data_IF_957140589999
#
_entry.id   IF_957140589999
#
_cell.length_a   1.000
_cell.length_b   1.000
_cell.length_c   1.000
_cell.angle_alpha   90.00
_cell.angle_beta   90.00
_cell.angle_gamma   90.00
#
_symmetry.space_group_name_H-M   'P 1'
#
loop_
_entity.id
_entity.type
_entity.pdbx_description
1 polymer ?
#
# COMPACT_ATOMS: atom_id res chain seq x y z
N UNK A 1 -2.34 13.96 21.26
CA UNK A 1 -2.73 12.40 21.07
C UNK A 1 -1.22 12.11 20.91
N UNK A 2 -0.98 10.86 21.66
CA UNK A 2 0.31 10.53 21.33
C UNK A 2 0.60 9.66 19.81
N UNK A 3 1.78 9.96 19.31
CA UNK A 3 2.19 9.34 17.93
C UNK A 3 1.63 7.33 17.61
N UNK A 4 0.87 6.54 17.10
CA UNK A 4 0.48 5.78 17.16
C UNK A 4 2.38 5.04 16.74
N UNK A 5 2.61 3.71 17.18
CA UNK A 5 3.57 2.95 16.38
C UNK A 5 3.22 2.56 15.29
N UNK A 6 4.51 2.71 14.59
CA UNK A 6 4.62 2.31 13.40
C UNK A 6 4.23 0.46 12.54
N UNK A 7 4.25 -0.13 11.48
CA UNK A 7 4.37 -1.43 12.21
C UNK A 7 5.87 -1.67 11.44
N UNK A 8 6.53 -1.28 11.45
CA UNK A 8 8.05 -1.60 11.83
C UNK A 8 8.55 -1.95 13.30
N UNK A 9 7.80 -0.54 14.18
CA UNK A 9 7.72 -0.50 15.31
C UNK A 9 7.11 -1.89 16.23
N UNK A 10 5.78 -1.89 15.94
CA UNK A 10 4.87 -3.31 15.77
C UNK A 10 5.33 -4.49 15.90
N UNK A 11 5.84 -4.70 14.69
CA UNK A 11 7.16 -6.47 13.98
C UNK A 11 8.09 -5.94 15.07
N UNK A 12 8.68 -4.92 15.61
CA UNK A 12 9.81 -5.54 16.24
C UNK A 12 9.30 -5.30 17.67
N UNK A 13 8.31 -4.99 18.34
CA UNK A 13 8.19 -5.31 19.76
C UNK A 13 7.19 -6.15 20.09
N UNK A 14 6.32 -6.65 19.10
CA UNK A 14 5.54 -8.11 19.13
C UNK A 14 6.49 -9.01 18.45
N UNK A 15 7.17 -9.06 18.03
CA UNK A 15 8.47 -10.54 17.55
C UNK A 15 9.19 -10.51 18.56
N UNK A 16 9.52 -9.61 19.70
CA UNK A 16 10.46 -9.74 20.25
C UNK A 16 9.58 -10.33 21.83
N UNK A 17 8.77 -9.32 21.81
CA UNK A 17 8.04 -10.36 22.52
C UNK A 17 7.73 -11.51 22.73
N UNK A 18 7.06 -12.18 21.70
CA UNK A 18 6.98 -13.56 21.11
C UNK A 18 7.83 -14.60 21.21
N UNK A 19 9.16 -13.77 21.07
CA UNK A 19 10.44 -14.78 21.45
C UNK A 19 10.90 -14.95 22.96
N UNK A 20 10.32 -13.88 23.77
CA UNK A 20 10.57 -14.03 25.14
C UNK A 20 9.51 -14.81 25.75
N UNK A 21 8.90 -14.53 25.42
CA UNK A 21 7.13 -15.41 25.90
C UNK A 21 7.40 -17.06 25.61
N UNK A 22 7.76 -16.98 24.43
CA UNK A 22 8.18 -18.91 23.79
C UNK A 22 9.34 -18.80 24.99
N UNK A 23 10.12 -18.11 25.36
CA UNK A 23 11.36 -19.03 25.93
C UNK A 23 10.90 -18.81 27.41
N UNK A 24 9.54 -19.08 28.05
CA UNK A 24 9.10 -18.60 29.40
C UNK A 24 9.39 -17.94 30.71
N UNK A 25 9.70 -16.72 29.85
CA UNK A 25 10.02 -15.79 30.65
C UNK A 25 9.20 -14.67 30.58
N UNK A 26 8.58 -14.04 31.34
CA UNK A 26 7.47 -13.41 32.12
C UNK A 26 7.38 -11.98 30.58
N UNK A 27 6.28 -11.34 30.78
CA UNK A 27 5.74 -10.13 30.26
C UNK A 27 6.54 -8.84 30.57
N UNK A 28 6.71 -8.63 32.21
CA UNK A 28 6.92 -7.91 32.63
C UNK A 28 8.48 -7.84 32.84
N UNK A 29 9.39 -8.80 32.74
CA UNK A 29 11.14 -9.68 32.60
C UNK A 29 11.17 -8.95 30.82
N UNK A 30 10.14 -9.29 29.86
CA UNK A 30 10.44 -9.17 28.56
C UNK A 30 10.81 -7.44 28.61
N UNK A 31 9.64 -6.79 29.00
CA UNK A 31 9.51 -5.60 29.39
C UNK A 31 10.82 -4.26 29.29
N UNK A 32 11.54 -5.51 30.44
CA UNK A 32 12.89 -4.82 31.43
C UNK A 32 14.02 -5.52 29.79
N UNK A 33 13.85 -6.41 29.61
CA UNK A 33 15.12 -6.61 28.42
C UNK A 33 14.96 -5.73 27.19
N UNK A 34 14.02 -5.14 26.80
CA UNK A 34 13.85 -4.54 25.73
C UNK A 34 13.64 -2.78 26.04
N UNK A 35 13.64 -2.51 26.78
CA UNK A 35 13.77 -1.46 27.47
C UNK A 35 15.33 -1.46 27.53
N UNK A 36 16.09 -2.01 28.26
CA UNK A 36 17.90 -1.99 28.56
C UNK A 36 18.38 -1.90 27.09
N UNK A 37 17.72 -2.71 26.15
CA UNK A 37 18.27 -2.72 24.73
C UNK A 37 17.65 -1.84 23.83
N UNK A 38 16.78 -0.96 24.03
CA UNK A 38 16.63 0.27 22.76
C UNK A 38 17.12 1.63 23.02
N UNK A 39 18.04 1.83 22.28
CA UNK A 39 18.40 3.21 21.94
C UNK A 39 17.82 4.13 21.37
N UNK A 40 16.19 3.94 20.91
CA UNK A 40 15.81 5.25 20.92
C UNK A 40 14.81 5.98 22.48
N UNK A 41 14.58 7.30 22.32
CA UNK A 41 14.48 7.89 23.71
C UNK A 41 12.95 7.77 23.31
N UNK A 42 11.79 7.96 22.01
CA UNK A 42 10.64 7.56 21.84
C UNK A 42 10.26 6.02 22.36
N UNK A 43 10.86 5.16 22.22
CA UNK A 43 10.23 3.79 22.42
C UNK A 43 10.52 3.48 23.40
N UNK A 44 11.42 3.92 24.31
CA UNK A 44 12.42 3.58 25.51
C UNK A 44 11.16 4.19 26.64
N UNK A 45 10.74 5.45 26.40
CA UNK A 45 9.22 5.83 27.08
C UNK A 45 8.14 5.75 26.95
N UNK A 46 7.74 4.53 25.97
CA UNK A 46 6.51 4.42 25.64
C UNK A 46 6.94 2.68 26.40
N UNK A 47 7.91 1.79 26.28
CA UNK A 47 8.15 0.85 27.37
C UNK A 47 8.47 0.87 28.94
N UNK A 48 8.90 2.10 29.13
CA UNK A 48 8.95 2.58 30.68
C UNK A 48 7.51 2.86 30.85
N UNK A 49 6.79 3.27 30.50
CA UNK A 49 4.84 3.56 30.52
C UNK A 49 3.98 2.16 30.60
N UNK A 50 4.70 1.86 29.77
CA UNK A 50 4.04 -0.17 29.81
C UNK A 50 4.87 -0.89 31.03
N UNK A 51 5.98 -0.92 31.60
CA UNK A 51 6.53 -1.51 32.59
C UNK A 51 6.08 -0.98 34.18
N UNK A 52 5.39 0.27 33.94
CA UNK A 52 5.02 0.62 34.89
C UNK A 52 3.56 0.94 35.50
N UNK A 53 2.93 0.53 34.32
CA UNK A 53 1.36 -0.01 34.69
C UNK A 53 1.69 -1.62 34.45
N UNK A 54 2.48 -2.52 34.40
CA UNK A 54 2.45 -4.25 34.12
C UNK A 54 3.12 -3.95 35.23
N UNK A 55 3.95 -3.64 35.87
CA UNK A 55 4.04 -3.42 37.37
C UNK A 55 3.06 -3.49 38.50
N UNK A 56 1.65 -2.78 38.57
CA UNK A 56 1.06 -2.65 39.28
C UNK A 56 -0.87 -3.61 38.68
N UNK A 57 -0.73 -3.58 37.27
CA UNK A 57 -2.16 -4.59 37.29
C UNK A 57 -1.74 -6.39 36.90
N UNK A 58 -0.29 -6.22 36.61
CA UNK A 58 0.31 -7.67 35.99
C UNK A 58 -0.60 -8.27 34.42
N UNK A 59 -1.05 -7.18 33.94
CA UNK A 59 -1.90 -7.17 32.72
C UNK A 59 -0.88 -6.44 31.65
N UNK A 60 -0.71 -7.41 30.01
CA UNK A 60 0.13 -6.27 29.59
C UNK A 60 -0.85 -5.80 28.29
N UNK A 61 -2.15 -6.08 27.96
CA UNK A 61 -3.03 -5.38 27.49
C UNK A 61 -3.45 -4.20 28.40
N UNK A 62 -3.61 -3.98 29.82
CA UNK A 62 -4.05 -2.43 30.22
C UNK A 62 -2.76 -1.55 30.23
N UNK A 63 -1.81 -2.41 30.69
CA UNK A 63 -0.22 -1.31 30.09
C UNK A 63 -0.26 -1.08 28.73
N UNK A 64 -0.48 -2.03 27.63
CA UNK A 64 -0.20 -1.02 26.42
C UNK A 64 -1.41 0.19 25.80
N UNK A 65 -2.74 -0.60 26.33
CA UNK A 65 -3.72 0.55 26.45
C UNK A 65 -3.85 1.76 26.66
N UNK A 66 -3.16 2.16 27.97
CA UNK A 66 -2.55 3.24 28.30
C UNK A 66 -2.00 3.73 27.89
N UNK A 67 -0.48 3.26 27.34
CA UNK A 67 0.03 4.37 26.49
C UNK A 67 -0.73 4.98 25.17
N UNK A 68 -1.66 4.65 24.74
CA UNK A 68 -2.04 4.85 23.22
C UNK A 68 -1.42 5.07 22.30
N UNK A 69 -0.25 4.37 22.13
CA UNK A 69 0.97 4.04 20.86
C UNK A 69 0.42 2.67 20.20
N UNK A 70 -0.54 1.73 20.43
CA UNK A 70 -1.04 0.66 20.20
C UNK A 70 -1.81 0.62 18.50
N UNK A 71 -2.61 0.09 18.02
CA UNK A 71 -3.45 0.47 17.14
C UNK A 71 -5.12 -1.06 18.05
N UNK A 72 -5.79 -0.43 17.90
CA UNK A 72 -7.33 -0.94 18.62
C UNK A 72 -6.93 -2.73 18.51
N UNK A 73 -6.54 -2.82 17.39
CA UNK A 73 -6.29 -4.47 16.73
C UNK A 73 -5.19 -5.40 17.65
N UNK A 74 -4.02 -4.30 17.84
CA UNK A 74 -2.94 -5.21 18.43
C UNK A 74 -3.73 -5.33 20.29
N UNK A 75 -4.22 -4.05 20.47
CA UNK A 75 -5.04 -4.30 21.81
C UNK A 75 -5.71 -5.52 22.09
N UNK A 76 -7.06 -5.47 21.39
CA UNK A 76 -7.84 -6.55 21.50
C UNK A 76 -7.25 -7.97 21.10
N UNK A 77 -6.60 -8.31 20.28
CA UNK A 77 -5.39 -9.37 20.23
C UNK A 77 -4.96 -9.50 21.35
N UNK A 78 -4.03 -8.53 21.96
CA UNK A 78 -3.53 -9.06 23.22
C UNK A 78 -3.90 -9.43 24.48
N UNK A 79 -5.22 -8.78 24.42
CA UNK A 79 -6.48 -9.10 25.58
C UNK A 79 -7.09 -10.83 25.44
N UNK A 80 -7.09 -11.18 23.99
CA UNK A 80 -7.54 -12.41 23.64
C UNK A 80 -6.07 -13.39 23.68
N UNK A 81 -5.22 -13.12 24.07
CA UNK A 81 -3.99 -14.03 24.18
C UNK A 81 -3.83 -13.69 25.62
N UNK A 82 -4.25 -12.91 26.70
CA UNK A 82 -3.89 -12.95 27.78
C UNK A 82 -5.33 -14.06 28.47
N UNK A 83 -6.17 -13.14 27.93
CA UNK A 83 -7.57 -14.28 28.54
C UNK A 83 -7.50 -15.48 28.14
N UNK A 84 -7.07 -16.09 26.96
CA UNK A 84 -6.87 -17.28 26.70
C UNK A 84 -5.51 -18.22 26.76
N UNK A 85 -4.39 -17.18 27.57
CA UNK A 85 -3.05 -17.98 28.13
C UNK A 85 -2.34 -18.46 26.79
N UNK A 86 -2.62 -17.73 25.27
CA UNK A 86 -1.66 -18.02 24.25
C UNK A 86 -1.01 -16.61 24.07
N UNK A 87 -0.69 -16.19 25.04
CA UNK A 87 -0.02 -14.45 24.42
C UNK A 87 0.95 -14.80 23.43
N UNK A 88 1.48 -15.71 23.72
CA UNK A 88 3.16 -16.12 22.95
C UNK A 88 3.00 -16.39 21.53
N UNK A 89 1.87 -17.23 21.21
CA UNK A 89 1.14 -17.59 19.75
C UNK A 89 0.39 -15.78 19.09
N UNK A 90 -0.36 -15.22 20.22
CA UNK A 90 -0.89 -13.98 20.04
C UNK A 90 0.02 -13.12 18.86
N UNK A 91 1.54 -13.17 20.16
CA UNK A 91 2.33 -11.80 19.77
C UNK A 91 3.09 -12.42 18.42
N UNK A 92 3.10 -14.00 18.66
CA UNK A 92 4.10 -14.38 16.77
C UNK A 92 2.88 -13.49 15.88
N UNK A 93 1.92 -13.82 15.83
CA UNK A 93 0.66 -13.84 14.61
C UNK A 93 0.56 -12.28 14.68
N UNK A 94 0.72 -11.35 15.64
CA UNK A 94 0.48 -9.69 15.48
C UNK A 94 1.53 -9.43 14.60
N UNK A 95 3.15 -10.01 14.75
CA UNK A 95 4.26 -9.91 14.31
C UNK A 95 4.46 -9.92 12.69
N UNK A 96 3.69 -11.38 12.56
CA UNK A 96 3.29 -11.70 10.96
C UNK A 96 2.02 -10.87 10.31
N UNK A 97 1.17 -10.65 10.97
CA UNK A 97 0.38 -9.32 10.32
C UNK A 97 0.62 -8.32 10.25
N UNK A 98 1.77 -7.47 10.93
CA UNK A 98 2.33 -6.31 10.68
C UNK A 98 2.95 -6.32 9.76
N UNK A 99 3.82 -7.11 9.43
CA UNK A 99 4.69 -7.63 8.37
C UNK A 99 4.79 -7.43 7.00
N UNK A 100 2.98 -8.52 6.91
CA UNK A 100 2.66 -8.76 5.27
C UNK A 100 1.51 -7.24 5.42
N UNK A 101 1.49 -6.35 6.50
CA UNK A 101 0.92 -5.10 5.77
C UNK A 101 1.96 -4.08 5.73
N UNK A 102 3.53 -4.14 6.16
CA UNK A 102 4.20 -3.57 5.90
C UNK A 102 5.05 -3.56 4.24
N UNK A 103 5.15 -5.26 4.11
CA UNK A 103 5.59 -5.54 2.76
C UNK A 103 4.27 -4.59 1.42
N UNK A 104 3.32 -5.32 2.38
CA UNK A 104 1.82 -4.42 1.06
C UNK A 104 2.52 -2.76 0.85
N UNK A 105 2.67 -2.02 1.52
CA UNK A 105 2.96 -0.61 2.10
C UNK A 105 4.60 -0.28 0.99
N UNK A 106 5.48 -0.85 1.41
CA UNK A 106 6.71 -0.81 0.74
C UNK A 106 6.41 -1.90 -1.13
N UNK A 107 5.46 -2.56 -1.17
CA UNK A 107 4.99 -2.47 -2.53
C UNK A 107 4.60 -1.79 -3.19
N UNK A 108 3.93 -1.13 -2.38
CA UNK A 108 3.06 -0.20 -3.60
C UNK A 108 4.00 1.38 -3.38
N UNK A 109 4.42 1.80 -2.29
CA UNK A 109 5.65 2.72 -2.25
C UNK A 109 6.99 2.57 -3.58
N UNK A 110 7.13 1.46 -3.63
CA UNK A 110 7.87 1.20 -4.64
C UNK A 110 7.38 1.16 -5.80
N UNK A 111 6.29 0.60 -6.51
CA UNK A 111 4.88 1.43 -7.40
C UNK A 111 5.19 2.78 -7.76
N UNK A 112 5.03 3.08 -7.02
CA UNK A 112 4.49 4.88 -7.56
C UNK A 112 6.07 5.73 -7.08
N UNK A 113 6.55 5.41 -6.37
CA UNK A 113 7.99 6.39 -6.76
C UNK A 113 8.95 6.11 -7.91
N UNK A 114 9.03 4.86 -8.61
CA UNK A 114 9.95 4.95 -9.80
C UNK A 114 9.15 5.60 -11.21
N UNK A 115 7.47 5.31 -11.14
CA UNK A 115 6.75 6.26 -12.14
C UNK A 115 6.95 7.89 -11.82
N UNK A 116 6.96 8.39 -10.63
CA UNK A 116 7.26 9.62 -10.28
C UNK A 116 8.23 9.91 -10.92
N UNK A 117 9.26 9.17 -10.64
CA UNK A 117 10.57 10.11 -10.75
C UNK A 117 10.64 9.80 -12.47
N UNK A 118 10.56 8.84 -12.63
CA UNK A 118 10.33 8.82 -14.39
C UNK A 118 9.61 9.69 -15.24
N UNK A 119 8.50 10.20 -14.78
CA UNK A 119 7.53 11.27 -15.19
C UNK A 119 8.12 12.84 -15.07
N UNK A 120 9.04 12.57 -13.98
CA UNK A 120 9.72 13.93 -13.07
C UNK A 120 10.44 14.41 -14.45
N UNK A 121 11.43 13.43 -14.82
CA UNK A 121 12.98 13.41 -15.56
C UNK A 121 12.07 13.89 -16.91
N UNK A 122 11.07 12.99 -17.77
CA UNK A 122 9.87 13.43 -18.55
C UNK A 122 10.09 14.69 -18.84
N UNK A 123 9.64 15.14 -17.63
CA UNK A 123 8.98 16.72 -17.79
C UNK A 123 10.17 17.70 -18.06
N UNK A 124 11.11 17.47 -17.79
CA UNK A 124 12.00 18.11 -17.45
C UNK A 124 12.81 18.39 -19.11
N UNK A 125 12.91 16.70 -19.53
CA UNK A 125 13.55 16.87 -20.92
C UNK A 125 12.55 17.76 -21.85
N UNK A 126 11.30 17.42 -21.88
CA UNK A 126 9.64 18.40 -22.58
C UNK A 126 10.51 19.43 -22.22
N UNK A 127 10.23 19.61 -20.83
CA UNK A 127 10.50 21.45 -20.79
C UNK A 127 11.99 22.34 -21.44
N UNK A 128 13.01 21.16 -21.22
CA UNK A 128 14.15 21.37 -21.96
C UNK A 128 14.39 21.98 -23.47
N UNK A 129 13.70 20.80 -24.21
CA UNK A 129 13.24 20.93 -25.29
C UNK A 129 12.64 22.12 -26.13
N UNK A 130 11.69 22.55 -25.48
CA UNK A 130 10.42 23.50 -25.38
C UNK A 130 11.15 24.94 -25.71
N UNK A 131 12.26 25.46 -23.91
CA UNK A 131 12.36 26.23 -23.70
C UNK A 131 13.55 26.57 -24.68
N UNK A 132 14.72 25.74 -24.90
CA UNK A 132 16.25 25.81 -25.45
C UNK A 132 15.88 25.20 -26.81
N UNK A 133 15.59 24.06 -27.27
CA UNK A 133 15.93 23.76 -28.50
C UNK A 133 15.19 24.37 -29.70
N UNK A 134 13.51 24.34 -29.32
CA UNK A 134 12.67 25.20 -29.99
C UNK A 134 13.03 26.63 -30.83
N UNK A 135 13.36 27.60 -29.48
CA UNK A 135 13.60 29.07 -29.79
C UNK A 135 15.03 29.02 -30.86
N UNK A 136 15.66 27.84 -31.14
CA UNK A 136 17.20 28.16 -31.81
C UNK A 136 16.47 27.59 -33.03
N UNK A 137 15.60 26.98 -33.32
CA UNK A 137 15.72 26.46 -34.30
C UNK A 137 14.56 27.47 -35.32
N UNK A 138 13.33 28.42 -34.66
CA UNK A 138 12.96 29.17 -35.17
C UNK A 138 14.07 30.40 -35.46
N UNK A 139 15.01 30.64 -34.66
CA UNK A 139 16.38 31.50 -35.20
C UNK A 139 16.91 31.29 -36.67
N UNK A 140 16.99 30.26 -36.53
CA UNK A 140 17.62 29.38 -38.13
C UNK A 140 16.64 29.36 -39.41
N UNK A 141 15.07 29.47 -38.48
CA UNK A 141 14.16 29.57 -39.93
C UNK A 141 14.11 30.88 -40.54
N UNK A 142 14.10 31.85 -39.43
CA UNK A 142 14.03 33.17 -39.58
C UNK A 142 15.50 33.47 -40.38
N UNK A 143 16.20 33.19 -40.43
CA UNK A 143 17.83 33.58 -41.00
C UNK A 143 17.92 32.74 -42.38
N UNK A 144 16.90 31.72 -42.23
CA UNK A 144 16.80 31.45 -44.12
C UNK A 144 15.53 31.80 -44.94
N UNK A 145 15.07 33.11 -43.84
CA UNK A 145 14.31 33.76 -44.75
C UNK A 145 12.79 33.07 -45.12
N UNK A 146 12.62 32.11 -44.38
CA UNK A 146 11.40 31.05 -44.35
C UNK A 146 10.32 31.35 -42.87
N UNK A 147 9.26 31.18 -42.85
CA UNK A 147 8.50 31.15 -41.62
C UNK A 147 8.24 29.47 -41.75
N UNK A 148 7.99 29.02 -40.65
CA UNK A 148 7.76 27.85 -39.72
C UNK A 148 6.22 27.66 -39.97
N UNK A 149 5.85 27.01 -40.95
CA UNK A 149 4.55 26.29 -41.21
C UNK A 149 4.37 24.78 -40.76
N UNK A 150 2.80 24.68 -40.39
CA UNK A 150 1.92 23.16 -40.03
C UNK A 150 2.43 23.03 -38.87
N UNK A 151 3.14 22.02 -38.71
CA UNK A 151 2.76 20.96 -37.57
C UNK A 151 4.01 21.66 -36.49
N UNK A 152 5.10 22.13 -36.96
CA UNK A 152 6.10 23.18 -36.55
C UNK A 152 5.82 24.28 -35.47
N UNK A 153 5.03 25.20 -36.62
CA UNK A 153 4.31 26.22 -36.56
C UNK A 153 3.38 26.22 -34.88
N UNK A 154 2.53 25.02 -34.61
CA UNK A 154 1.24 24.57 -33.70
C UNK A 154 2.57 24.41 -32.12
N UNK A 155 3.63 23.66 -32.94
CA UNK A 155 4.52 23.38 -31.81
C UNK A 155 5.35 24.23 -31.35
N UNK A 156 5.28 25.49 -31.79
CA UNK A 156 6.60 26.97 -31.29
C UNK A 156 5.31 27.55 -30.71
N UNK A 157 3.47 27.74 -31.03
CA UNK A 157 2.75 28.39 -30.30
C UNK A 157 2.33 27.96 -29.18
N UNK A 158 2.82 26.04 -28.97
CA UNK A 158 2.56 25.54 -27.66
C UNK A 158 3.80 26.04 -26.68
N UNK A 159 4.80 26.11 -27.92
CA UNK A 159 5.90 26.48 -26.54
C UNK A 159 6.38 27.57 -26.09
N UNK A 160 5.62 28.76 -27.45
CA UNK A 160 5.36 30.07 -26.88
C UNK A 160 4.47 30.43 -25.69
N UNK A 161 3.36 29.75 -25.51
CA UNK A 161 1.85 29.60 -24.73
C UNK A 161 3.26 28.85 -23.21
N UNK A 162 3.49 28.10 -23.50
CA UNK A 162 4.94 26.96 -22.63
C UNK A 162 5.79 28.13 -21.99
N UNK A 163 6.00 28.79 -22.45
CA UNK A 163 7.36 29.60 -22.15
C UNK A 163 6.86 30.98 -21.51
N UNK A 164 5.35 31.21 -21.95
CA UNK A 164 4.90 32.53 -20.78
C UNK A 164 4.18 31.93 -19.88
N UNK A 165 4.00 30.33 -19.62
CA UNK A 165 3.16 29.53 -18.58
C UNK A 165 4.24 28.73 -18.61
N UNK A 166 5.30 28.93 -18.51
CA UNK A 166 6.63 27.36 -18.41
C UNK A 166 6.97 27.65 -16.63
N UNK A 167 6.75 28.73 -16.36
CA UNK A 167 6.39 28.56 -14.44
C UNK A 167 5.14 27.82 -14.25
N UNK A 168 4.17 28.07 -14.63
CA UNK A 168 2.71 27.71 -14.49
C UNK A 168 3.19 26.67 -14.66
N UNK A 169 3.26 25.56 -15.03
CA UNK A 169 3.53 24.41 -15.45
C UNK A 169 4.82 23.52 -15.08
N UNK A 170 5.56 24.10 -14.61
CA UNK A 170 6.69 23.43 -13.87
C UNK A 170 5.88 23.60 -12.25
N UNK A 171 5.46 24.71 -11.53
CA UNK A 171 4.69 24.78 -10.66
C UNK A 171 3.78 23.85 -10.62
N UNK A 172 2.89 23.88 -11.74
CA UNK A 172 1.69 22.40 -11.83
C UNK A 172 2.49 21.34 -11.63
N UNK A 173 3.63 20.69 -12.55
CA UNK A 173 4.39 19.43 -12.31
C UNK A 173 4.47 19.25 -10.97
N UNK A 174 5.15 20.70 -9.75
CA UNK A 174 5.64 20.22 -8.78
C UNK A 174 4.63 20.12 -7.76
N UNK A 175 3.39 21.18 -7.72
CA UNK A 175 2.40 20.97 -7.24
C UNK A 175 1.71 19.63 -7.19
N UNK A 176 1.27 19.03 -8.58
CA UNK A 176 1.68 17.40 -8.48
C UNK A 176 2.36 16.32 -8.18
N UNK A 177 3.51 16.61 -8.39
CA UNK A 177 4.63 15.92 -7.78
C UNK A 177 4.80 16.02 -5.95
N UNK A 178 4.08 17.16 -5.44
CA UNK A 178 3.78 17.49 -3.82
C UNK A 178 2.57 17.10 -3.52
N UNK A 179 1.75 17.02 -4.02
CA UNK A 179 0.43 16.32 -3.83
C UNK A 179 0.77 14.66 -3.51
N UNK A 180 1.58 14.24 -5.28
CA UNK A 180 1.57 12.53 -4.91
C UNK A 180 2.51 12.33 -3.77
N UNK A 181 3.50 13.32 -3.25
CA UNK A 181 4.07 12.62 -2.11
C UNK A 181 3.78 13.30 -0.61
N UNK A 182 3.03 14.19 -0.84
CA UNK A 182 1.78 14.13 0.28
C UNK A 182 0.94 13.04 0.43
N UNK A 183 0.52 12.55 -0.90
CA UNK A 183 -0.52 11.34 -0.41
C UNK A 183 0.18 10.18 0.08
N UNK A 184 1.25 10.16 -0.70
CA UNK A 184 2.30 8.91 0.11
C UNK A 184 2.77 9.12 1.54
N UNK A 185 2.96 10.41 1.86
CA UNK A 185 3.76 10.17 2.92
C UNK A 185 2.25 10.32 4.11
N UNK A 186 1.43 11.58 4.20
CA UNK A 186 0.18 11.42 5.51
C UNK A 186 -0.94 10.49 5.49
N UNK A 187 -0.91 9.71 6.17
CA UNK A 187 -1.58 8.38 6.30
C UNK A 187 -3.60 8.75 5.86
N UNK A 188 -3.64 9.83 6.52
CA UNK A 188 -5.13 10.53 6.44
C UNK A 188 -5.38 10.96 5.20
N UNK A 189 -4.87 11.54 4.45
CA UNK A 189 -4.75 11.94 2.86
C UNK A 189 -4.83 11.05 2.02
N UNK A 190 -4.34 9.56 2.60
CA UNK A 190 -4.26 8.49 1.32
C UNK A 190 -5.46 7.56 1.60
N UNK A 191 -5.95 7.86 2.67
CA UNK A 191 -7.41 6.98 3.41
C UNK A 191 -8.85 7.17 2.56
N UNK A 192 -8.68 8.76 2.21
CA UNK A 192 -9.25 9.72 1.76
C UNK A 192 -9.58 9.75 0.17
N UNK A 193 -8.18 9.35 -0.21
CA UNK A 193 -8.32 9.42 -1.54
C UNK A 193 -8.20 8.47 -2.29
N UNK A 194 -7.55 7.04 -1.70
CA UNK A 194 -7.68 5.74 -2.06
C UNK A 194 -9.29 5.19 -2.09
N UNK A 195 -9.93 5.74 -1.31
CA UNK A 195 -11.46 5.44 -1.42
C UNK A 195 -12.16 5.77 -2.66
N UNK A 196 -11.81 7.02 -2.99
CA UNK A 196 -12.10 7.77 -4.32
C UNK A 196 -11.76 7.17 -5.59
N UNK A 197 -10.41 6.64 -5.45
CA UNK A 197 -9.78 5.89 -6.89
C UNK A 197 -10.07 4.19 -6.38
N UNK A 198 -10.91 4.15 -5.53
CA UNK A 198 -11.10 2.47 -5.33
C UNK A 198 -12.03 2.07 -6.97
N UNK A 199 -12.79 3.03 -7.42
CA UNK A 199 -14.02 2.84 -8.46
C UNK A 199 -13.40 2.60 -9.75
N UNK A 200 -11.93 2.78 -9.94
CA UNK A 200 -11.32 2.68 -11.56
C UNK A 200 -11.11 1.45 -11.34
N UNK A 201 -11.51 0.45 -12.34
CA UNK A 201 -11.62 -0.77 -12.41
C UNK A 201 -10.55 -1.63 -12.06
N UNK A 202 -9.19 -0.84 -12.07
CA UNK A 202 -8.07 -1.59 -11.77
C UNK A 202 -7.71 -1.27 -10.39
N UNK A 203 -8.09 -0.37 -9.64
CA UNK A 203 -7.36 -0.13 -8.29
C UNK A 203 -8.34 -0.94 -7.67
N UNK A 204 -9.68 -1.59 -8.24
CA UNK A 204 -10.85 -2.17 -7.58
C UNK A 204 -10.52 -3.85 -7.20
N UNK A 205 -9.37 -4.04 -8.54
CA UNK A 205 -9.20 -5.72 -8.04
C UNK A 205 -8.17 -5.47 -7.08
N UNK A 206 -7.19 -4.15 -6.92
CA UNK A 206 -6.04 -4.24 -5.63
C UNK A 206 -6.42 -4.22 -4.29
N UNK A 207 -7.78 -3.20 -3.70
CA UNK A 207 -8.03 -3.22 -3.49
C UNK A 207 -9.53 -4.54 -2.16
N UNK A 208 -9.89 -5.08 -2.91
CA UNK A 208 -10.30 -6.42 -3.31
C UNK A 208 -9.39 -7.48 -3.00
N UNK A 209 -8.03 -7.55 -3.56
CA UNK A 209 -7.29 -8.31 -2.96
C UNK A 209 -6.00 -7.93 -1.75
N UNK A 210 -5.77 -6.86 -1.49
CA UNK A 210 -5.74 -7.20 -0.36
C UNK A 210 -6.88 -6.70 1.05
N UNK A 211 -8.25 -6.18 0.44
CA UNK A 211 -9.12 -6.83 1.44
C UNK A 211 -9.25 -8.36 1.97
N UNK A 212 -8.87 -8.94 1.33
CA UNK A 212 -9.16 -10.46 0.94
C UNK A 212 -7.75 -10.82 2.01
N UNK A 213 -6.45 -10.51 1.77
CA UNK A 213 -5.35 -10.62 2.65
C UNK A 213 -5.46 -10.46 3.90
N UNK A 214 -6.25 -9.26 3.96
CA UNK A 214 -6.61 -9.12 5.74
C UNK A 214 -7.54 -9.80 6.44
N UNK A 215 -8.53 -9.76 5.55
CA UNK A 215 -9.73 -11.23 6.52
C UNK A 215 -8.86 -12.39 6.67
N UNK A 216 -8.23 -12.99 5.58
CA UNK A 216 -7.63 -14.24 5.92
C UNK A 216 -6.32 -14.19 7.37
N UNK A 217 -5.59 -13.14 7.22
CA UNK A 217 -5.22 -12.70 8.16
C UNK A 217 -5.29 -12.86 9.39
N UNK A 218 -6.61 -12.04 9.37
CA UNK A 218 -7.52 -11.88 10.74
C UNK A 218 -8.40 -12.93 11.16
N UNK A 219 -8.57 -13.60 10.29
CA UNK A 219 -9.25 -15.24 10.75
C UNK A 219 -8.21 -16.21 11.31
N UNK A 220 -6.68 -16.10 10.17
CA UNK A 220 -6.17 -17.23 10.78
C UNK A 220 -5.38 -16.93 12.23
N UNK A 221 -5.13 -15.38 12.62
CA UNK A 221 -4.66 -15.06 13.94
C UNK A 221 -5.76 -15.09 15.18
N UNK A 222 -6.89 -14.81 14.68
CA UNK A 222 -7.91 -15.12 15.72
C UNK A 222 -8.10 -16.25 15.97
N UNK A 223 -8.26 -17.60 14.83
CA UNK A 223 -8.59 -18.71 15.31
C UNK A 223 -7.37 -19.22 15.86
N UNK A 224 -5.91 -19.43 15.31
CA UNK A 224 -4.60 -19.59 16.31
C UNK A 224 -4.59 -19.07 17.73
N UNK A 225 -5.38 -17.80 18.29
CA UNK A 225 -4.78 -17.14 19.38
C UNK A 225 -6.33 -17.82 20.40
N UNK A 226 -7.40 -18.94 19.67
CA UNK A 226 -8.30 -19.91 20.29
C UNK A 226 -9.52 -18.96 20.43
N UNK A 227 -9.74 -18.36 19.60
CA UNK A 227 -11.45 -18.02 19.41
C UNK A 227 -12.52 -18.46 18.56
N UNK A 228 -13.22 -18.72 18.77
CA UNK A 228 -14.11 -19.07 18.06
C UNK A 228 -14.27 -18.73 16.69
N UNK A 229 -15.08 -19.58 16.22
CA UNK A 229 -15.54 -18.81 14.33
C UNK A 229 -16.04 -17.84 14.10
N UNK A 230 -17.27 -17.87 14.86
CA UNK A 230 -18.24 -16.72 15.33
C UNK A 230 -17.32 -15.18 15.60
N UNK A 231 -16.52 -15.48 16.50
CA UNK A 231 -15.80 -14.58 17.22
C UNK A 231 -14.77 -13.68 16.17
N UNK A 232 -13.87 -15.18 15.65
CA UNK A 232 -12.70 -14.38 14.90
C UNK A 232 -13.64 -13.80 13.54
N UNK A 233 -14.59 -14.14 12.97
CA UNK A 233 -15.27 -13.58 11.78
C UNK A 233 -15.88 -12.19 12.10
N UNK A 234 -16.17 -11.57 13.00
CA UNK A 234 -16.63 -10.40 13.68
C UNK A 234 -15.36 -10.14 13.71
N UNK A 235 -13.75 -10.05 14.53
CA UNK A 235 -12.65 -9.51 14.62
C UNK A 235 -12.56 -9.13 13.19
N UNK A 236 -12.48 -10.44 12.10
CA UNK A 236 -12.00 -10.09 11.15
C UNK A 236 -12.70 -8.81 10.11
N UNK A 237 -13.88 -8.88 10.09
CA UNK A 237 -15.42 -7.92 9.73
C UNK A 237 -14.48 -6.49 10.10
N UNK A 238 -14.16 -6.30 11.24
CA UNK A 238 -13.64 -4.96 11.76
C UNK A 238 -12.41 -4.31 11.16
N UNK A 239 -11.34 -5.38 10.85
CA UNK A 239 -10.62 -5.25 10.06
C UNK A 239 -10.10 -4.52 8.82
N UNK A 240 -11.39 -4.95 8.27
CA UNK A 240 -12.13 -5.01 6.92
C UNK A 240 -12.11 -3.48 6.59
N UNK A 241 -11.12 -2.94 5.74
CA UNK A 241 -11.80 -1.28 5.41
C UNK A 241 -12.44 -1.69 3.90
N UNK A 242 -12.87 -2.45 3.52
CA UNK A 242 -13.03 -2.68 2.39
C UNK A 242 -15.09 -2.57 2.13
N UNK A 243 -15.90 -2.12 1.88
CA UNK A 243 -17.49 -2.23 2.32
C UNK A 243 -17.44 -2.95 1.76
N UNK A 244 -17.54 -3.56 -0.13
CA UNK A 244 -18.10 -4.72 -0.51
C UNK A 244 -17.35 -5.99 0.42
N UNK A 245 -16.27 -5.93 1.01
CA UNK A 245 -15.80 -7.10 1.48
C UNK A 245 -16.93 -7.58 2.80
N UNK A 246 -16.69 -6.07 3.12
CA UNK A 246 -17.41 -6.34 4.74
C UNK A 246 -18.77 -6.77 4.59
N UNK A 247 -19.39 -6.26 3.78
CA UNK A 247 -20.73 -6.84 3.19
C UNK A 247 -21.01 -8.36 3.34
N UNK A 248 -19.81 -8.77 2.64
CA UNK A 248 -20.03 -10.21 2.04
C UNK A 248 -19.80 -10.96 3.64
N UNK A 249 -18.77 -10.75 4.54
CA UNK A 249 -18.59 -11.23 6.02
C UNK A 249 -19.49 -10.98 6.69
N UNK A 250 -20.77 -10.07 6.85
CA UNK A 250 -22.03 -9.80 7.25
C UNK A 250 -22.93 -11.14 6.78
N UNK A 251 -23.03 -11.10 5.45
CA UNK A 251 -24.27 -12.17 4.50
C UNK A 251 -23.58 -13.02 5.34
N UNK A 252 -22.14 -13.64 5.66
CA UNK A 252 -21.63 -15.43 5.96
C UNK A 252 -22.07 -15.22 7.44
N UNK A 253 -21.77 -14.19 8.18
CA UNK A 253 -22.49 -14.18 9.50
C UNK A 253 -23.52 -14.44 9.88
N UNK A 254 -24.86 -13.62 9.06
CA UNK A 254 -26.23 -14.23 8.62
C UNK A 254 -26.65 -15.56 8.73
N UNK A 255 -25.70 -16.10 7.32
CA UNK A 255 -26.35 -17.97 7.16
C UNK A 255 -25.69 -18.50 8.24
N UNK A 256 -24.30 -18.20 9.15
CA UNK A 256 -24.19 -18.98 10.51
C UNK A 256 -25.03 -18.98 11.45
N UNK A 257 -25.80 -17.62 11.89
CA UNK A 257 -26.76 -17.92 12.62
C UNK A 257 -27.95 -18.41 12.11
N UNK A 258 -28.28 -18.72 10.85
CA UNK A 258 -29.64 -19.40 10.24
C UNK A 258 -29.00 -20.64 10.44
N UNK A 259 -27.76 -21.35 11.26
CA UNK A 259 -27.14 -22.43 11.15
C UNK A 259 -26.69 -23.00 9.98
N UNK A 260 -26.19 -22.76 8.79
CA UNK A 260 -25.16 -22.85 7.90
C UNK A 260 -23.81 -23.22 8.46
N UNK A 261 -23.37 -24.06 7.70
CA UNK A 261 -21.88 -24.30 8.21
C UNK A 261 -20.68 -23.13 7.22
N UNK A 262 -19.90 -22.79 8.07
CA UNK A 262 -18.58 -21.90 7.88
C UNK A 262 -18.48 -22.19 6.20
N UNK A 263 -17.46 -23.14 5.80
CA UNK A 263 -17.55 -23.21 4.44
C UNK A 263 -18.51 -22.87 3.47
N UNK A 264 -19.72 -23.29 3.84
CA UNK A 264 -21.02 -23.23 2.96
C UNK A 264 -21.31 -21.48 2.89
N UNK A 265 -21.71 -21.04 3.98
CA UNK A 265 -21.29 -19.62 4.41
C UNK A 265 -20.37 -18.82 3.38
N UNK A 266 -19.36 -19.25 3.65
CA UNK A 266 -18.51 -18.67 3.02
C UNK A 266 -18.21 -18.30 1.40
N UNK A 267 -18.65 -19.65 1.04
CA UNK A 267 -18.86 -19.54 -0.76
C UNK A 267 -20.44 -19.76 -1.07
N UNK A 268 -21.16 -19.31 -0.49
CA UNK A 268 -22.58 -18.45 -0.95
C UNK A 268 -22.36 -17.05 -0.93
N UNK A 269 -21.38 -16.59 -0.09
CA UNK A 269 -20.85 -15.27 0.40
C UNK A 269 -20.07 -14.83 -1.42
N UNK A 270 -18.97 -15.88 -1.74
CA UNK A 270 -18.67 -15.79 -2.61
C UNK A 270 -16.78 -15.12 -2.15
N UNK A 271 -16.58 -15.14 -1.09
CA UNK A 271 -15.33 -14.44 -0.42
C UNK A 271 -13.85 -14.94 -1.12
N UNK A 272 -14.07 -16.28 -1.00
CA UNK A 272 -12.67 -17.00 -2.19
C UNK A 272 -12.96 -17.49 -3.35
N UNK A 273 -12.27 -17.94 -3.58
CA UNK A 273 -12.32 -18.56 -5.29
C UNK A 273 -11.81 -19.94 -5.63
N UNK A 274 -12.26 -20.42 -5.59
CA UNK A 274 -12.40 -22.33 -6.96
C UNK A 274 -11.48 -23.30 -5.55
N UNK A 275 -10.33 -22.76 -5.73
CA UNK A 275 -9.18 -23.79 -5.11
C UNK A 275 -9.34 -23.70 -3.29
N UNK A 276 -9.46 -22.51 -3.12
CA UNK A 276 -9.77 -21.78 -1.93
C UNK A 276 -10.57 -22.07 -0.60
N UNK A 277 -11.91 -21.93 -1.63
CA UNK A 277 -13.32 -22.68 -1.18
C UNK A 277 -13.23 -24.15 -0.85
N UNK A 278 -12.33 -24.94 -1.57
CA UNK A 278 -11.99 -26.49 -1.92
C UNK A 278 -11.00 -26.82 -0.18
N UNK A 279 -10.95 -25.79 0.04
CA UNK A 279 -9.28 -25.91 1.21
C UNK A 279 -10.35 -25.61 2.38
N UNK A 280 -11.09 -24.42 2.34
CA UNK A 280 -12.01 -24.53 3.51
C UNK A 280 -12.86 -24.99 4.20
N UNK A 281 -12.93 -26.07 2.89
CA UNK A 281 -14.47 -27.38 3.55
C UNK A 281 -13.51 -28.35 4.01
N UNK A 282 -11.91 -28.61 3.59
CA UNK A 282 -11.02 -29.91 4.05
C UNK A 282 -10.59 -29.38 5.40
N UNK A 283 -10.74 -28.07 5.50
CA UNK A 283 -9.95 -27.45 6.22
C UNK A 283 -10.77 -27.21 7.77
N UNK A 284 -12.01 -27.00 7.66
CA UNK A 284 -13.70 -27.24 8.66
C UNK A 284 -13.32 -28.46 8.83
N UNK A 285 -12.89 -29.77 7.97
CA UNK A 285 -13.78 -30.97 8.59
C UNK A 285 -12.58 -31.66 8.72
N UNK A 286 -11.48 -31.06 9.16
CA UNK A 286 -10.24 -31.56 9.78
C UNK A 286 -9.71 -30.93 10.83
N UNK A 287 -10.47 -29.66 11.29
CA UNK A 287 -10.19 -28.41 12.04
C UNK A 287 -8.79 -27.74 12.07
N UNK A 288 -8.17 -27.44 11.09
CA UNK A 288 -7.39 -27.01 10.72
C UNK A 288 -7.48 -25.71 9.88
N UNK A 289 -8.76 -24.80 10.55
CA UNK A 289 -9.12 -23.75 9.53
C UNK A 289 -8.30 -22.55 9.64
N UNK A 290 -7.54 -22.66 10.94
CA UNK A 290 -6.28 -21.74 11.04
C UNK A 290 -5.48 -21.68 9.89
N UNK A 291 -4.91 -22.89 9.59
CA UNK A 291 -3.87 -23.29 8.88
C UNK A 291 -4.19 -22.93 7.46
N UNK A 292 -5.51 -23.15 7.09
CA UNK A 292 -6.09 -23.10 5.79
C UNK A 292 -6.30 -21.17 5.50
N UNK A 293 -6.51 -20.67 6.37
CA UNK A 293 -6.35 -19.07 6.59
C UNK A 293 -5.35 -18.40 5.94
N UNK A 294 -4.32 -19.22 6.63
CA UNK A 294 -2.82 -18.85 6.90
C UNK A 294 -2.07 -19.28 5.67
N UNK A 295 -2.50 -20.02 4.46
CA UNK A 295 -1.89 -19.78 3.37
C UNK A 295 -2.90 -19.10 2.31
N UNK A 296 -4.13 -19.07 2.37
CA UNK A 296 -5.33 -18.28 1.86
C UNK A 296 -4.49 -16.57 1.69
N UNK A 297 -4.23 -16.38 2.87
CA UNK A 297 -3.39 -14.65 3.41
C UNK A 297 -2.24 -14.89 2.78
N UNK A 298 -1.37 -15.61 2.71
CA UNK A 298 0.18 -15.34 2.21
C UNK A 298 -0.27 -15.93 -0.02
N UNK A 299 -1.45 -16.78 -0.10
CA UNK A 299 -1.41 -16.47 -1.48
C UNK A 299 -2.81 -15.40 -1.95
N UNK A 300 -2.80 -14.59 -0.99
CA UNK A 300 -3.54 -13.44 -1.87
C UNK A 300 -3.05 -12.58 -1.43
N UNK A 301 -1.72 -12.26 -0.61
CA UNK A 301 -0.53 -11.13 -0.66
C UNK A 301 -0.06 -11.56 -1.55
N UNK A 302 0.66 -12.33 -1.95
CA UNK A 302 1.74 -12.88 -3.09
C UNK A 302 0.98 -12.23 -4.63
N UNK A 303 -0.19 -12.52 -4.85
CA UNK A 303 -1.15 -12.34 -5.84
C UNK A 303 -1.22 -10.74 -5.52
N UNK A 304 -1.06 -10.05 -4.70
CA UNK A 304 -1.28 -8.68 -4.57
C UNK A 304 0.22 -7.80 -5.20
N UNK A 305 1.23 -8.82 -4.95
CA UNK A 305 2.32 -8.25 -5.04
C UNK A 305 2.69 -8.43 -6.62
N UNK A 306 2.13 -9.24 -7.19
CA UNK A 306 2.24 -9.65 -8.56
C UNK A 306 1.25 -9.19 -9.07
N UNK A 307 0.62 -8.30 -8.83
CA UNK A 307 -0.26 -7.43 -9.85
C UNK A 307 0.17 -6.44 -9.76
N UNK A 308 0.88 -5.69 -8.51
CA UNK A 308 1.56 -4.31 -8.25
C UNK A 308 2.78 -4.22 -9.44
N UNK A 309 3.33 -5.61 -9.52
CA UNK A 309 4.68 -5.72 -10.64
C UNK A 309 4.01 -5.86 -11.95
N UNK A 310 3.58 -6.75 -12.00
CA UNK A 310 2.82 -6.49 -13.76
C UNK A 310 2.11 -5.17 -14.25
N UNK A 311 1.49 -4.18 -13.20
CA UNK A 311 1.41 -2.78 -13.28
C UNK A 311 2.69 -1.99 -13.56
N UNK A 312 3.53 -2.18 -13.05
CA UNK A 312 4.95 -1.33 -13.04
C UNK A 312 5.48 -1.55 -14.24
N UNK A 313 5.41 -3.18 -14.70
CA UNK A 313 6.21 -3.47 -15.75
C UNK A 313 5.39 -2.76 -17.56
N UNK A 314 4.01 -2.72 -16.88
CA UNK A 314 3.57 -1.76 -18.17
C UNK A 314 3.52 -0.49 -18.50
N UNK A 315 3.53 -0.04 -17.18
CA UNK A 315 4.00 1.81 -17.03
C UNK A 315 5.39 1.92 -17.76
N UNK A 316 6.23 1.44 -17.15
CA UNK A 316 7.41 1.89 -17.93
C UNK A 316 7.50 2.10 -19.22
N UNK A 317 7.41 0.53 -20.54
CA UNK A 317 7.37 0.80 -21.88
C UNK A 317 6.33 1.51 -22.43
N UNK A 318 5.18 1.90 -21.77
CA UNK A 318 4.25 2.85 -22.10
C UNK A 318 4.92 4.50 -21.99
N UNK A 319 5.86 4.88 -20.79
CA UNK A 319 6.09 6.10 -20.46
C UNK A 319 7.22 6.60 -21.54
N UNK A 320 8.19 5.62 -21.71
CA UNK A 320 9.53 5.41 -22.69
C UNK A 320 8.44 5.84 -24.21
N UNK A 321 7.68 4.74 -24.68
CA UNK A 321 7.18 4.98 -26.35
C UNK A 321 6.37 6.65 -25.91
N UNK A 322 5.46 7.11 -24.91
CA UNK A 322 5.04 8.62 -25.36
C UNK A 322 6.40 9.41 -25.04
N UNK A 323 7.70 9.11 -24.61
CA UNK A 323 8.54 9.92 -24.38
C UNK A 323 9.18 10.20 -26.28
N UNK A 324 9.66 9.18 -26.78
CA UNK A 324 9.91 8.87 -28.47
C UNK A 324 8.91 9.40 -29.00
N UNK A 325 7.56 9.31 -29.35
CA UNK A 325 6.54 9.70 -29.87
C UNK A 325 6.92 11.45 -29.93
N UNK A 326 6.93 11.72 -28.54
CA UNK A 326 6.83 13.24 -28.42
C UNK A 326 8.68 14.01 -29.04
N UNK A 327 9.44 13.16 -28.94
CA UNK A 327 11.10 13.39 -29.15
C UNK A 327 10.97 12.98 -30.46
N UNK A 328 10.37 11.94 -31.35
CA UNK A 328 10.12 11.96 -32.86
C UNK A 328 9.04 13.37 -33.23
N UNK A 329 8.37 13.83 -32.83
CA UNK A 329 7.30 14.75 -33.60
C UNK A 329 8.06 15.92 -33.79
N UNK A 330 8.87 15.74 -32.59
CA UNK A 330 9.89 17.26 -32.55
C UNK A 330 10.78 17.41 -33.57
N UNK A 331 11.52 16.56 -34.05
CA UNK A 331 12.67 16.28 -34.56
C UNK A 331 12.06 15.93 -36.36
N UNK A 332 11.23 15.83 -36.44
CA UNK A 332 10.12 15.53 -37.60
C UNK A 332 10.27 16.95 -38.27
N UNK A 333 9.18 17.73 -37.09
CA UNK A 333 8.97 19.33 -37.16
C UNK A 333 9.79 20.07 -37.85
N UNK A 334 11.25 19.54 -37.00
CA UNK A 334 12.08 20.97 -37.58
C UNK A 334 12.55 20.09 -38.71
N UNK A 335 13.42 18.93 -38.80
CA UNK A 335 13.50 17.91 -40.13
C UNK A 335 13.12 18.30 -41.67
N UNK A 336 11.69 17.80 -41.34
CA UNK A 336 10.95 18.14 -42.93
C UNK A 336 11.13 19.49 -43.56
N UNK A 337 11.42 20.62 -42.66
CA UNK A 337 11.45 22.02 -43.53
C UNK A 337 12.63 22.10 -43.85
N UNK A 338 13.76 21.48 -43.21
CA UNK A 338 14.84 21.66 -43.75
C UNK A 338 15.30 21.10 -45.04
N UNK A 339 14.97 19.93 -45.12
CA UNK A 339 15.32 18.89 -46.37
C UNK A 339 14.57 19.73 -47.47
N UNK A 340 13.17 20.53 -47.22
CA UNK A 340 12.12 21.00 -48.24
C UNK A 340 13.01 21.97 -48.81
N UNK A 341 13.56 22.66 -48.12
CA UNK A 341 14.73 24.01 -48.60
C UNK A 341 15.81 23.21 -49.06
N UNK A 342 16.39 22.61 -48.84
CA UNK A 342 17.22 22.05 -48.95
C UNK A 342 17.41 21.20 -51.17
N UNK A 343 16.19 20.70 -51.21
CA UNK A 343 15.50 20.59 -51.96
C UNK A 343 15.16 21.36 -53.22
N UNK A 344 15.02 22.48 -52.64
CA UNK A 344 14.54 23.75 -53.58
C UNK A 344 15.64 24.73 -53.96
N UNK A 345 16.60 24.57 -52.96
CA UNK A 345 18.18 25.15 -53.95
C UNK A 345 18.66 24.29 -54.66
N UNK A 346 18.47 23.19 -55.01
CA UNK A 346 19.19 22.23 -56.42
C UNK A 346 18.21 22.35 -57.69
#
# INVERSE_FOLDING_TARGET
MKKKLSNEELITFCGQMALILKSGISSLEGIYIMEDGDAQTEGKEILKEIREELEMCGMLYPAMEKTGAFPEYALHMTEIGEQTGRLDETMEALAAYYQREEETLDAVKSAVTYPVAMLGMLLVIVAVLFIKVMPVFEQVYMQLGQEMTGVARQLLNIGGWMRQSAIVLVVLAVVILIIVFFVILYKKARIEFISKIQTIGFMKKIAWKRARTRFASGMAMALKSGLDMDESLSLSEKLTDYEPLKMKIQQCQEQMKEGETFPKALKEAHIFDGMQERLMVIGYETGAVDEVMEQAADLYQKQLQDQIQKMIAVLEPTLVGILCVIVGIILLSVMLPLVGIMAGIG
#
